data_IF_070729357182
#
_entry.id   IF_070729357182
#
_cell.length_a   1.000
_cell.length_b   1.000
_cell.length_c   1.000
_cell.angle_alpha   90.00
_cell.angle_beta   90.00
_cell.angle_gamma   90.00
#
_symmetry.space_group_name_H-M   'P 1'
#
loop_
_entity.id
_entity.type
_entity.pdbx_description
1 polymer ?
#
# COMPACT_ATOMS: atom_id res chain seq x y z
N UNK A 1 -1.69 -37.29 -51.37
CA UNK A 1 -1.84 -35.98 -50.31
C UNK A 1 -4.14 -35.65 -49.54
N UNK A 2 -4.38 -37.12 -49.54
CA UNK A 2 -5.71 -36.70 -49.19
C UNK A 2 -5.78 -36.87 -47.61
N UNK A 3 -4.45 -37.03 -46.65
CA UNK A 3 -5.04 -36.63 -45.44
C UNK A 3 -4.60 -35.90 -44.52
N UNK A 4 -3.94 -34.81 -45.84
CA UNK A 4 -4.04 -33.21 -45.10
C UNK A 4 -5.28 -32.68 -44.60
N UNK A 5 -6.10 -32.64 -45.42
CA UNK A 5 -7.60 -31.72 -45.08
C UNK A 5 -8.30 -32.47 -44.07
N UNK A 6 -7.98 -33.71 -43.42
CA UNK A 6 -8.52 -34.53 -42.07
C UNK A 6 -7.74 -33.68 -41.03
N UNK A 7 -6.50 -33.53 -41.07
CA UNK A 7 -5.82 -33.21 -39.76
C UNK A 7 -5.55 -31.69 -39.59
N UNK A 8 -5.80 -31.02 -40.69
CA UNK A 8 -5.66 -29.10 -40.59
C UNK A 8 -7.57 -29.04 -39.93
N UNK A 9 -8.65 -29.98 -40.23
CA UNK A 9 -9.60 -29.73 -40.01
C UNK A 9 -9.65 -30.38 -37.92
N UNK A 10 -9.21 -31.22 -37.65
CA UNK A 10 -8.90 -31.45 -36.20
C UNK A 10 -8.32 -30.49 -35.85
N UNK A 11 -7.44 -29.79 -36.45
CA UNK A 11 -6.24 -28.65 -35.76
C UNK A 11 -7.32 -27.51 -35.31
N UNK A 12 -8.00 -27.15 -36.49
CA UNK A 12 -8.88 -25.97 -36.46
C UNK A 12 -10.17 -26.40 -35.09
N UNK A 13 -10.68 -27.81 -34.92
CA UNK A 13 -11.57 -28.03 -34.26
C UNK A 13 -11.25 -28.10 -32.61
N UNK A 14 -10.01 -28.39 -32.93
CA UNK A 14 -8.79 -28.91 -31.31
C UNK A 14 -8.97 -26.99 -30.90
N UNK A 15 -8.25 -26.28 -31.80
CA UNK A 15 -7.94 -24.66 -31.46
C UNK A 15 -9.67 -24.02 -31.01
N UNK A 16 -10.50 -24.51 -32.00
CA UNK A 16 -11.94 -23.81 -31.54
C UNK A 16 -12.70 -24.60 -30.16
N UNK A 17 -12.09 -25.73 -29.80
CA UNK A 17 -12.71 -26.20 -27.88
C UNK A 17 -11.46 -25.33 -27.07
N UNK A 18 -10.56 -24.74 -27.39
CA UNK A 18 -9.33 -23.66 -26.39
C UNK A 18 -10.05 -22.85 -26.44
N UNK A 19 -10.96 -22.09 -26.77
CA UNK A 19 -11.83 -20.91 -26.57
C UNK A 19 -13.08 -20.56 -26.54
N UNK A 20 -13.74 -21.64 -25.34
CA UNK A 20 -15.01 -21.31 -24.99
C UNK A 20 -14.74 -20.94 -23.86
N UNK A 21 -15.15 -19.60 -23.09
CA UNK A 21 -14.65 -18.71 -21.93
C UNK A 21 -16.71 -18.86 -21.95
N UNK A 22 -17.08 -19.94 -21.41
CA UNK A 22 -18.79 -20.19 -21.15
C UNK A 22 -19.46 -19.08 -20.13
N UNK A 23 -19.07 -17.56 -20.40
CA UNK A 23 -19.59 -17.06 -19.15
C UNK A 23 -21.08 -17.13 -18.53
N UNK A 24 -21.22 -18.28 -17.77
CA UNK A 24 -22.65 -18.85 -17.70
C UNK A 24 -23.29 -17.91 -15.99
N UNK A 25 -22.48 -17.24 -15.79
CA UNK A 25 -22.88 -16.79 -14.31
C UNK A 25 -23.13 -14.73 -14.98
N UNK A 26 -23.98 -14.22 -15.29
CA UNK A 26 -24.10 -13.10 -15.52
C UNK A 26 -23.85 -12.19 -13.94
N UNK A 27 -22.57 -11.21 -14.16
CA UNK A 27 -22.42 -10.42 -12.72
C UNK A 27 -23.85 -9.01 -12.70
N UNK A 28 -24.37 -9.32 -11.55
CA UNK A 28 -25.61 -8.45 -11.17
C UNK A 28 -25.04 -7.32 -10.20
N UNK A 29 -25.97 -6.50 -9.82
CA UNK A 29 -26.16 -5.97 -8.60
C UNK A 29 -26.18 -6.76 -7.73
N UNK A 30 -26.72 -7.56 -7.30
CA UNK A 30 -26.83 -8.77 -5.82
C UNK A 30 -25.66 -9.23 -5.57
N UNK A 31 -24.23 -9.10 -6.51
CA UNK A 31 -23.30 -9.55 -6.73
C UNK A 31 -22.45 -8.41 -6.34
N UNK A 32 -22.69 -7.25 -6.12
CA UNK A 32 -21.75 -5.95 -5.83
C UNK A 32 -21.95 -6.21 -3.53
N UNK A 33 -20.73 -5.92 -3.12
CA UNK A 33 -20.93 -5.73 -2.42
C UNK A 33 -19.81 -4.65 -1.06
N UNK A 34 -20.44 -4.60 -0.11
CA UNK A 34 -19.32 -3.92 0.85
C UNK A 34 -17.95 -4.51 2.03
N UNK A 35 -16.94 -3.87 1.57
CA UNK A 35 -16.19 -4.63 2.35
C UNK A 35 -15.81 -3.52 3.47
N UNK A 36 -15.69 -3.99 4.62
CA UNK A 36 -14.86 -2.62 5.99
C UNK A 36 -14.07 -3.62 6.32
N UNK A 37 -12.56 -2.76 6.81
CA UNK A 37 -11.25 -2.97 7.34
C UNK A 37 -10.85 -2.17 8.07
N UNK A 38 -9.91 -2.77 8.92
CA UNK A 38 -8.91 -2.09 10.34
C UNK A 38 -7.35 -2.36 9.43
N UNK A 39 -6.46 -1.63 9.24
CA UNK A 39 -5.24 -1.72 8.78
C UNK A 39 -4.48 -1.28 10.17
N UNK A 40 -3.23 -2.10 10.72
CA UNK A 40 -2.18 -1.61 11.15
C UNK A 40 -0.68 -1.72 10.39
N UNK A 41 -0.02 -0.45 10.27
CA UNK A 41 0.89 -0.44 9.30
C UNK A 41 2.15 0.62 10.13
N UNK A 42 3.41 0.22 9.76
CA UNK A 42 4.65 0.97 10.29
C UNK A 42 5.13 2.15 9.48
N UNK A 43 4.61 3.33 9.81
CA UNK A 43 5.87 4.33 9.60
C UNK A 43 6.83 4.84 9.72
N UNK A 44 7.50 5.06 8.81
CA UNK A 44 8.78 5.15 8.89
C UNK A 44 8.83 7.00 7.66
N UNK A 45 10.22 7.77 8.30
CA UNK A 45 10.87 8.86 7.68
C UNK A 45 12.05 8.39 6.83
N UNK A 46 11.92 9.10 5.61
CA UNK A 46 13.49 9.04 5.05
C UNK A 46 13.51 10.79 4.30
N UNK A 47 14.42 11.19 4.51
CA UNK A 47 14.43 12.27 4.07
C UNK A 47 16.04 12.64 4.75
N UNK A 48 15.99 14.00 5.02
CA UNK A 48 17.54 14.67 5.57
C UNK A 48 17.83 14.02 6.88
N UNK A 49 16.79 14.03 7.64
CA UNK A 49 17.03 13.43 9.58
C UNK A 49 16.80 11.58 9.13
N UNK A 50 18.46 10.92 8.76
CA UNK A 50 18.47 9.33 8.32
C UNK A 50 19.96 9.48 8.62
N UNK A 51 19.82 8.27 8.68
CA UNK A 51 21.41 7.96 9.57
C UNK A 51 22.27 7.45 8.47
N UNK A 52 22.42 7.27 7.28
CA UNK A 52 23.29 7.27 6.19
C UNK A 52 22.28 8.35 5.11
N UNK A 53 22.92 9.17 4.18
CA UNK A 53 23.04 9.27 2.86
C UNK A 53 22.74 8.31 1.80
N UNK A 54 21.65 7.07 2.32
CA UNK A 54 21.35 6.27 1.13
C UNK A 54 20.04 6.04 1.48
N UNK A 55 19.57 5.60 0.50
CA UNK A 55 18.25 5.01 0.08
C UNK A 55 17.75 4.10 1.12
N UNK A 56 18.54 3.11 1.68
CA UNK A 56 18.61 1.86 2.41
C UNK A 56 18.63 2.16 4.14
N UNK A 57 19.20 3.82 4.38
CA UNK A 57 18.73 4.48 5.09
C UNK A 57 17.60 4.44 6.56
N UNK A 58 17.10 3.45 7.04
CA UNK A 58 15.47 3.53 7.51
C UNK A 58 16.29 3.57 8.96
N UNK A 59 16.11 4.44 9.91
CA UNK A 59 15.81 3.91 11.30
C UNK A 59 15.09 3.00 12.09
N UNK A 60 15.20 1.86 12.41
CA UNK A 60 14.19 1.29 12.68
C UNK A 60 13.69 1.25 14.04
N UNK A 61 14.29 2.16 14.78
CA UNK A 61 14.00 2.53 15.78
C UNK A 61 13.25 3.70 16.14
N UNK A 62 13.33 4.69 14.92
CA UNK A 62 11.80 5.59 14.87
C UNK A 62 10.70 5.36 14.27
N UNK A 63 10.69 4.00 13.83
CA UNK A 63 9.23 3.28 13.12
C UNK A 63 8.44 3.72 14.01
N UNK A 64 6.92 4.13 13.50
CA UNK A 64 5.76 4.07 15.13
C UNK A 64 4.68 3.46 13.86
N UNK A 65 3.59 2.94 14.68
CA UNK A 65 2.81 2.54 14.65
C UNK A 65 1.66 3.36 13.44
N UNK A 66 1.15 3.14 12.83
CA UNK A 66 -0.45 3.86 12.42
C UNK A 66 -1.49 2.86 12.16
N UNK A 67 -2.78 3.62 12.77
CA UNK A 67 -3.60 2.63 12.41
C UNK A 67 -4.94 3.25 11.71
N UNK A 68 -5.19 2.59 10.85
CA UNK A 68 -6.49 3.03 9.79
C UNK A 68 -7.35 2.54 9.42
N UNK A 69 -8.34 2.61 8.79
CA UNK A 69 -9.81 2.28 8.49
C UNK A 69 -10.34 2.31 7.15
N UNK A 70 -10.41 1.10 6.61
CA UNK A 70 -11.09 1.48 5.15
C UNK A 70 -11.91 1.13 5.18
N UNK A 71 -12.96 1.15 3.76
CA UNK A 71 -14.41 1.32 3.07
C UNK A 71 -14.05 0.83 1.69
N UNK A 72 -14.42 -0.63 1.43
CA UNK A 72 -14.15 -1.04 -0.17
C UNK A 72 -15.88 -1.34 -0.63
N UNK A 73 -16.01 -0.41 -1.59
CA UNK A 73 -16.90 -1.24 -2.56
C UNK A 73 -16.63 -1.45 -4.04
N UNK A 74 -17.10 -2.75 -3.98
CA UNK A 74 -17.08 -3.45 -5.41
C UNK A 74 -18.14 -2.68 -6.53
N UNK A 75 -18.04 -2.98 -7.34
CA UNK A 75 -18.32 -2.68 -8.71
C UNK A 75 -18.54 -3.68 -9.78
N UNK A 76 -17.76 -4.11 -10.23
CA UNK A 76 -17.41 -5.05 -11.51
C UNK A 76 -16.88 -6.58 -10.80
N UNK A 77 -16.96 -7.50 -11.24
CA UNK A 77 -16.11 -8.64 -11.37
C UNK A 77 -14.73 -8.45 -11.24
N UNK A 78 -14.20 -7.07 -11.57
CA UNK A 78 -12.32 -7.29 -11.41
C UNK A 78 -12.43 -5.41 -10.59
N UNK A 79 -13.20 -4.92 -10.57
CA UNK A 79 -13.51 -3.48 -10.26
C UNK A 79 -13.80 -3.34 -8.77
N UNK A 80 -12.45 -2.64 -7.65
CA UNK A 80 -13.54 -2.11 -6.58
C UNK A 80 -12.81 -0.58 -6.65
N UNK A 81 -13.48 0.34 -5.47
CA UNK A 81 -12.86 1.31 -5.39
C UNK A 81 -13.07 1.19 -3.39
N UNK A 82 -11.84 1.86 -3.05
CA UNK A 82 -11.55 1.94 -1.50
C UNK A 82 -11.00 3.35 -1.04
N UNK A 83 -11.85 4.06 0.16
CA UNK A 83 -11.97 5.02 0.89
C UNK A 83 -11.11 4.46 2.19
N UNK A 84 -9.65 5.29 2.43
CA UNK A 84 -9.38 4.72 3.16
C UNK A 84 -8.94 6.14 4.32
N UNK A 85 -8.48 6.35 5.54
CA UNK A 85 -8.40 6.89 6.38
C UNK A 85 -7.53 6.33 7.34
N UNK A 86 -6.60 7.09 7.80
CA UNK A 86 -5.35 6.66 8.34
C UNK A 86 -4.69 7.92 9.27
N UNK A 87 -4.25 7.25 10.32
CA UNK A 87 -3.76 8.55 11.30
C UNK A 87 -2.46 7.69 12.09
N UNK A 88 -1.29 8.33 11.87
CA UNK A 88 -0.12 7.93 12.49
C UNK A 88 0.93 8.95 12.88
N UNK A 89 2.21 8.57 13.23
CA UNK A 89 2.82 9.35 13.89
C UNK A 89 4.53 9.17 12.76
N UNK A 90 5.09 10.71 12.39
CA UNK A 90 6.63 10.21 11.85
C UNK A 90 7.02 10.94 12.78
N UNK A 91 8.68 10.68 13.30
CA UNK A 91 9.79 10.73 13.94
C UNK A 91 11.12 10.96 13.74
N UNK A 92 11.97 12.54 13.46
CA UNK A 92 13.09 12.36 13.19
C UNK A 92 14.38 12.54 14.43
N UNK A 93 15.20 12.52 14.31
CA UNK A 93 15.91 12.67 15.75
C UNK A 93 17.72 12.73 15.37
N UNK A 94 18.58 13.61 15.05
CA UNK A 94 20.03 14.04 14.77
C UNK A 94 20.91 13.05 15.92
N UNK A 95 20.64 13.46 16.83
CA UNK A 95 21.09 12.96 18.01
C UNK A 95 21.50 11.39 18.15
N UNK A 96 20.47 10.86 17.51
CA UNK A 96 19.31 9.32 17.86
C UNK A 96 20.36 8.55 15.89
N UNK A 97 20.16 9.50 15.15
CA UNK A 97 20.62 9.25 13.73
C UNK A 97 21.90 9.48 13.00
N UNK A 98 22.48 10.45 14.09
CA UNK A 98 23.98 10.78 13.55
C UNK A 98 25.11 10.50 14.27
N UNK A 99 25.91 10.28 13.69
CA UNK A 99 27.12 9.78 14.31
C UNK A 99 28.39 10.87 14.42
N UNK A 100 29.26 11.59 15.80
CA UNK A 100 29.52 12.55 15.45
C UNK A 100 31.20 12.52 15.23
N UNK A 101 31.29 10.78 15.31
CA UNK A 101 32.66 10.44 14.60
C UNK A 101 32.70 9.83 13.21
N UNK A 102 31.15 9.88 12.59
CA UNK A 102 31.18 9.51 11.06
C UNK A 102 30.77 11.11 10.33
N UNK A 103 32.44 11.23 9.24
CA UNK A 103 32.96 12.63 8.70
C UNK A 103 31.20 12.62 8.10
N UNK A 104 30.60 12.50 7.70
CA UNK A 104 29.09 12.80 6.90
C UNK A 104 28.19 13.08 7.84
N UNK A 105 28.08 12.44 8.70
CA UNK A 105 26.80 12.19 9.90
C UNK A 105 27.44 13.78 11.07
N UNK A 106 28.74 14.20 11.13
CA UNK A 106 29.35 15.05 11.94
C UNK A 106 28.10 16.34 11.92
N UNK A 107 27.72 16.81 10.90
CA UNK A 107 27.26 18.10 10.47
C UNK A 107 25.72 18.04 11.13
N UNK A 108 25.11 16.60 10.59
CA UNK A 108 23.83 16.57 11.35
C UNK A 108 23.78 16.30 12.64
N UNK A 109 24.64 15.48 13.43
CA UNK A 109 24.95 15.63 14.74
C UNK A 109 25.18 17.00 15.61
N UNK A 110 26.04 17.81 14.96
CA UNK A 110 26.29 19.13 15.42
C UNK A 110 25.02 19.90 15.25
N UNK A 111 23.80 19.71 14.41
CA UNK A 111 22.39 20.21 14.41
C UNK A 111 21.31 19.68 15.04
N UNK A 112 21.49 18.90 15.31
CA UNK A 112 21.00 18.09 16.70
C UNK A 112 18.91 19.11 16.76
N UNK A 113 18.90 18.91 15.07
CA UNK A 113 17.38 19.25 15.18
C UNK A 113 16.69 17.39 15.13
N UNK A 114 15.11 17.81 16.16
CA UNK A 114 14.05 17.29 15.83
C UNK A 114 13.09 17.46 15.43
N UNK A 115 12.72 16.40 15.41
CA UNK A 115 10.85 16.54 14.47
C UNK A 115 9.89 15.35 15.03
N UNK A 116 8.44 15.95 15.49
CA UNK A 116 7.60 14.75 15.47
C UNK A 116 6.48 15.27 14.52
N UNK A 117 6.01 14.44 13.80
CA UNK A 117 4.72 15.17 13.16
C UNK A 117 3.36 13.80 13.37
N UNK A 118 2.76 14.05 13.34
CA UNK A 118 1.32 13.79 13.47
C UNK A 118 0.53 13.84 12.11
N UNK A 119 -0.21 12.69 11.47
CA UNK A 119 -0.30 12.86 10.16
C UNK A 119 -1.52 12.14 10.15
N UNK A 120 -2.47 12.61 9.44
CA UNK A 120 -4.25 12.40 9.12
C UNK A 120 -3.96 12.36 7.34
N UNK A 121 -4.18 11.07 7.23
CA UNK A 121 -4.45 10.68 5.74
C UNK A 121 -6.20 10.67 5.27
N UNK A 122 -6.35 10.77 4.34
CA UNK A 122 -7.28 10.10 3.30
C UNK A 122 -7.09 10.12 2.10
N UNK A 123 -7.70 9.11 1.71
CA UNK A 123 -7.28 8.55 0.20
C UNK A 123 -8.53 7.75 -0.49
N UNK A 124 -8.02 7.84 -1.47
CA UNK A 124 -9.12 7.72 -2.44
C UNK A 124 -8.56 6.34 -3.47
N UNK A 125 -9.00 5.08 -3.84
CA UNK A 125 -8.16 4.01 -4.59
C UNK A 125 -8.71 3.48 -5.17
N UNK A 126 -8.83 3.14 -6.79
CA UNK A 126 -9.39 2.25 -8.00
C UNK A 126 -8.11 0.83 -7.38
N UNK A 127 -9.23 -0.05 -7.37
CA UNK A 127 -8.57 -1.43 -7.50
C UNK A 127 -8.67 -2.43 -8.64
N UNK A 128 -7.97 -3.26 -9.14
CA UNK A 128 -8.31 -3.89 -10.49
C UNK A 128 -7.62 -5.20 -10.04
N UNK A 129 -8.91 -6.27 -10.23
CA UNK A 129 -8.42 -7.89 -9.15
C UNK A 129 -7.90 -8.25 -10.84
N UNK A 130 -6.51 -9.04 -10.44
CA UNK A 130 -6.02 -9.92 -11.88
C UNK A 130 -6.71 -11.02 -12.43
N UNK A 131 -7.66 -11.79 -10.58
CA UNK A 131 -8.75 -13.18 -11.03
C UNK A 131 -9.54 -12.36 -10.98
N UNK A 132 -10.50 -12.83 -11.78
CA UNK A 132 -11.91 -12.71 -11.87
C UNK A 132 -13.18 -13.30 -10.77
N UNK A 133 -13.46 -12.75 -9.95
CA UNK A 133 -14.54 -12.94 -9.21
C UNK A 133 -15.62 -12.05 -9.27
N UNK A 134 -16.78 -13.30 -10.21
CA UNK A 134 -18.32 -13.25 -10.67
C UNK A 134 -19.18 -13.90 -9.05
N UNK A 135 -18.38 -14.46 -8.24
CA UNK A 135 -19.59 -14.70 -6.79
C UNK A 135 -20.03 -13.28 -6.30
N UNK A 136 -20.83 -13.61 -5.11
CA UNK A 136 -20.87 -13.29 -4.00
C UNK A 136 -20.50 -13.22 -2.85
N UNK A 137 -19.78 -12.37 -2.09
CA UNK A 137 -19.04 -11.84 -0.50
C UNK A 137 -18.83 -13.73 -0.28
N UNK A 138 -19.86 -14.66 0.15
CA UNK A 138 -19.75 -15.80 0.56
C UNK A 138 -18.74 -16.68 0.11
N UNK A 139 -18.81 -16.70 -1.72
CA UNK A 139 -18.34 -17.48 -2.38
C UNK A 139 -16.70 -17.17 -3.03
N UNK A 140 -16.42 -16.14 -2.38
CA UNK A 140 -15.15 -14.99 -2.82
C UNK A 140 -14.00 -16.39 -3.18
N UNK A 141 -13.21 -16.09 -4.43
CA UNK A 141 -11.75 -16.97 -3.87
C UNK A 141 -10.58 -16.25 -2.70
N UNK A 142 -10.61 -17.24 -1.75
CA UNK A 142 -10.11 -17.24 -1.44
C UNK A 142 -8.30 -15.81 -1.53
N UNK A 143 -7.55 -15.96 -2.72
CA UNK A 143 -6.52 -15.41 -3.56
C UNK A 143 -6.97 -14.98 -4.39
N UNK A 144 -6.89 -13.37 -4.79
CA UNK A 144 -6.85 -12.90 -5.30
C UNK A 144 -5.92 -11.83 -5.46
N UNK A 145 -4.33 -11.73 -6.41
CA UNK A 145 -3.53 -10.89 -6.64
C UNK A 145 -4.59 -9.97 -7.34
N UNK A 146 -4.03 -8.46 -7.05
CA UNK A 146 -4.62 -7.27 -7.86
C UNK A 146 -3.70 -6.20 -7.92
N UNK A 147 -3.50 -5.20 -8.63
CA UNK A 147 -2.80 -3.84 -8.73
C UNK A 147 -4.09 -2.81 -8.51
N UNK A 148 -3.50 -1.53 -8.25
CA UNK A 148 -4.48 -0.42 -7.23
C UNK A 148 -3.67 0.76 -7.87
N UNK A 149 -4.28 1.82 -8.11
CA UNK A 149 -3.92 3.47 -8.30
C UNK A 149 -4.78 4.35 -7.43
N UNK A 150 -4.44 5.37 -7.17
CA UNK A 150 -5.46 6.25 -5.95
C UNK A 150 -4.57 7.79 -5.73
N UNK A 151 -5.29 8.18 -4.88
CA UNK A 151 -4.91 9.47 -4.49
C UNK A 151 -4.98 9.61 -3.45
N UNK A 152 -4.27 10.69 -2.35
CA UNK A 152 -3.93 10.60 -1.18
C UNK A 152 -4.20 12.15 -0.56
N UNK A 153 -4.73 12.84 0.15
CA UNK A 153 -4.82 13.81 0.90
C UNK A 153 -4.32 13.84 2.10
N UNK A 154 -3.30 14.57 2.35
CA UNK A 154 -2.55 14.68 3.87
C UNK A 154 -2.97 16.02 5.02
N UNK A 155 -3.30 15.56 6.19
CA UNK A 155 -3.20 16.70 6.82
C UNK A 155 -1.79 16.77 8.18
N UNK A 156 -1.21 17.79 8.32
CA UNK A 156 0.24 17.78 8.91
C UNK A 156 0.32 18.16 10.13
N UNK A 157 0.81 18.16 11.31
CA UNK A 157 0.74 18.83 12.30
C UNK A 157 2.14 18.86 12.88
N UNK A 158 3.48 19.38 12.18
CA UNK A 158 4.39 18.97 12.44
C UNK A 158 5.48 20.06 14.02
N UNK A 159 6.27 19.01 14.60
CA UNK A 159 6.34 19.90 15.71
C UNK A 159 7.88 19.49 16.35
N UNK A 160 8.73 20.43 16.79
CA UNK A 160 10.00 20.39 16.95
C UNK A 160 10.09 21.15 18.53
N UNK A 161 10.81 19.88 19.15
CA UNK A 161 11.40 20.01 20.57
C UNK A 161 12.19 21.72 20.55
N UNK A 162 12.41 22.14 21.77
CA UNK A 162 13.33 23.81 21.94
C UNK A 162 13.92 23.82 23.17
N UNK A 163 14.88 23.79 23.27
CA UNK A 163 16.09 23.79 24.31
C UNK A 163 16.16 22.67 25.11
N UNK A 164 15.75 22.30 26.80
CA UNK A 164 16.17 21.94 27.73
C UNK A 164 15.13 20.45 27.79
N UNK A 165 14.18 20.58 27.18
CA UNK A 165 13.04 19.65 27.05
C UNK A 165 13.75 18.50 26.19
N UNK A 166 14.72 18.72 25.24
CA UNK A 166 15.14 17.33 24.26
C UNK A 166 15.87 16.56 25.36
N UNK A 167 16.45 17.09 26.34
CA UNK A 167 17.10 15.93 27.21
C UNK A 167 16.27 15.11 28.36
N UNK A 168 14.83 15.45 28.29
CA UNK A 168 13.77 14.73 29.18
C UNK A 168 13.65 13.39 28.51
N UNK A 169 13.24 12.37 29.76
CA UNK A 169 12.45 10.81 28.93
C UNK A 169 11.46 11.04 28.73
N UNK A 170 11.41 10.90 26.68
CA UNK A 170 10.13 10.80 25.85
C UNK A 170 9.44 9.58 26.22
N UNK A 171 8.20 9.79 27.32
CA UNK A 171 7.25 8.61 28.14
C UNK A 171 6.50 8.23 27.12
#
# INVERSE_FOLDING_TARGET
MKRFFPLILALILAFALVASDASAQRFTKRKMYNSVGVNLNAMNYFGDIVPRTNITSLRLGATRPNLGFTFTRRFAPRISGRFGLSYGRVTGDDQKSADDKDKDAKYRYTRNMNFRNDIFEASAVGMFDLIENRNNYIRRPDFVPYVFAGVAAFKHNPKGLVGSEADAPQI
#
